data_IF_994812889378
#
_entry.id   IF_994812889378
#
_cell.length_a   1.000
_cell.length_b   1.000
_cell.length_c   1.000
_cell.angle_alpha   90.00
_cell.angle_beta   90.00
_cell.angle_gamma   90.00
#
_symmetry.space_group_name_H-M   'P 1'
#
loop_
_entity.id
_entity.type
_entity.pdbx_description
1 polymer ?
#
# COMPACT_ATOMS: atom_id res chain seq x y z
N UNK A 1 -31.40 -38.54 59.07
CA UNK A 1 -30.24 -37.55 59.00
C UNK A 1 -29.04 -37.55 58.49
N UNK A 2 -28.60 -36.86 57.76
CA UNK A 2 -27.21 -36.55 57.36
C UNK A 2 -26.98 -37.35 56.41
N UNK A 3 -26.71 -36.70 54.82
CA UNK A 3 -25.44 -36.90 53.94
C UNK A 3 -25.85 -36.38 52.18
N UNK A 4 -25.33 -35.59 52.05
CA UNK A 4 -24.16 -35.13 51.54
C UNK A 4 -24.17 -33.63 50.30
N UNK A 5 -23.73 -32.80 50.26
CA UNK A 5 -23.70 -31.80 49.46
C UNK A 5 -22.32 -32.04 48.47
N UNK A 6 -22.90 -32.08 46.98
CA UNK A 6 -21.86 -32.55 45.94
C UNK A 6 -21.90 -31.30 45.05
N UNK A 7 -21.39 -30.77 45.55
CA UNK A 7 -20.58 -29.18 44.86
C UNK A 7 -19.81 -30.06 43.62
N UNK A 8 -19.96 -29.62 42.15
CA UNK A 8 -19.26 -30.08 41.31
C UNK A 8 -19.10 -28.85 40.73
N UNK A 9 -18.00 -28.23 40.54
CA UNK A 9 -17.10 -27.38 39.96
C UNK A 9 -16.90 -27.91 38.59
N UNK A 10 -17.66 -26.85 37.34
CA UNK A 10 -16.84 -27.42 36.17
C UNK A 10 -16.51 -25.85 35.30
N UNK A 11 -15.32 -26.22 35.62
CA UNK A 11 -14.21 -25.53 34.94
C UNK A 11 -14.43 -25.03 33.51
N UNK A 12 -15.15 -24.31 32.75
CA UNK A 12 -15.06 -24.05 31.61
C UNK A 12 -13.59 -23.59 30.90
N UNK A 13 -12.73 -24.20 30.13
CA UNK A 13 -11.50 -24.00 29.59
C UNK A 13 -11.82 -23.09 28.37
N UNK A 14 -11.81 -21.88 28.16
CA UNK A 14 -12.38 -20.75 26.83
C UNK A 14 -10.62 -21.42 26.11
N UNK A 15 -11.18 -22.05 24.78
CA UNK A 15 -9.93 -22.14 23.96
C UNK A 15 -9.77 -20.99 22.97
N UNK A 16 -9.26 -20.04 23.21
CA UNK A 16 -8.70 -18.34 22.91
C UNK A 16 -7.74 -19.09 21.36
N UNK A 17 -8.55 -19.15 20.21
CA UNK A 17 -8.28 -19.10 18.91
C UNK A 17 -7.13 -17.77 18.91
N UNK A 18 -6.21 -17.92 19.18
CA UNK A 18 -4.85 -17.04 18.84
C UNK A 18 -4.79 -16.80 17.29
N UNK A 19 -5.63 -16.13 17.00
CA UNK A 19 -5.48 -15.34 15.83
C UNK A 19 -3.99 -15.21 15.49
N UNK A 20 -3.33 -15.66 14.99
CA UNK A 20 -1.79 -15.53 14.54
C UNK A 20 -1.85 -14.56 13.47
N UNK A 21 -0.95 -13.30 14.03
CA UNK A 21 -0.51 -12.07 13.29
C UNK A 21 -0.19 -12.90 11.98
N UNK A 22 -0.55 -12.68 10.81
CA UNK A 22 0.04 -13.34 9.66
C UNK A 22 0.87 -12.02 9.68
N UNK A 23 2.56 -12.36 9.55
CA UNK A 23 3.37 -11.33 8.86
C UNK A 23 2.84 -11.37 7.51
N UNK A 24 2.43 -10.03 7.24
CA UNK A 24 2.41 -10.07 5.80
C UNK A 24 3.64 -10.06 5.48
N UNK A 25 3.76 -11.57 4.31
CA UNK A 25 4.81 -11.61 3.69
C UNK A 25 5.64 -11.10 2.65
N UNK A 26 6.26 -9.98 2.78
CA UNK A 26 6.44 -9.05 1.27
C UNK A 26 6.73 -9.78 0.22
N UNK A 27 6.15 -10.26 -1.24
CA UNK A 27 6.40 -10.74 -2.11
C UNK A 27 7.58 -10.58 -2.63
N UNK A 28 8.11 -11.28 -2.96
CA UNK A 28 9.36 -11.57 -3.85
C UNK A 28 9.17 -11.20 -5.41
N UNK A 29 8.31 -11.46 -6.32
CA UNK A 29 7.57 -11.88 -7.76
C UNK A 29 6.72 -10.82 -7.83
N UNK A 30 6.17 -10.81 -9.30
CA UNK A 30 4.93 -10.30 -9.23
C UNK A 30 4.58 -9.02 -9.46
N UNK A 31 6.40 -8.45 -9.32
CA UNK A 31 5.72 -6.50 -10.08
C UNK A 31 5.45 -6.74 -11.59
N UNK A 32 4.96 -5.31 -11.75
CA UNK A 32 4.00 -5.55 -13.10
C UNK A 32 3.26 -6.53 -13.82
N UNK A 33 2.75 -7.19 -12.62
CA UNK A 33 1.19 -8.46 -12.77
C UNK A 33 0.17 -7.65 -12.52
N UNK A 34 -0.68 -7.72 -12.64
CA UNK A 34 -2.41 -7.37 -12.85
C UNK A 34 -3.19 -7.94 -11.20
N UNK A 35 -2.67 -8.95 -11.27
CA UNK A 35 -2.98 -9.82 -9.74
C UNK A 35 -1.75 -10.61 -9.47
N UNK A 36 -0.93 -10.47 -8.70
CA UNK A 36 0.41 -10.77 -8.08
C UNK A 36 -0.38 -11.49 -6.85
N UNK A 37 0.60 -12.29 -6.96
CA UNK A 37 0.20 -13.45 -5.62
C UNK A 37 1.20 -12.56 -4.21
N UNK A 38 0.57 -11.28 -4.08
CA UNK A 38 0.43 -10.33 -2.80
C UNK A 38 -0.25 -9.79 -2.34
N UNK A 39 -0.16 -9.64 -0.96
CA UNK A 39 -1.38 -8.70 0.24
C UNK A 39 -1.51 -7.66 -0.46
N UNK A 40 -3.39 -7.25 -0.86
CA UNK A 40 -3.78 -6.17 -1.05
C UNK A 40 -3.20 -5.11 0.09
N UNK A 41 -2.87 -4.21 -0.06
CA UNK A 41 -2.33 -2.87 1.24
C UNK A 41 -2.50 -1.67 1.13
N UNK A 42 -4.09 -1.84 -0.29
CA UNK A 42 -4.59 -0.37 -0.37
C UNK A 42 -5.31 0.30 0.50
N UNK A 43 -5.14 1.70 0.64
CA UNK A 43 -6.37 2.36 1.80
C UNK A 43 -7.68 2.44 0.93
N UNK A 44 -7.72 2.41 -0.39
CA UNK A 44 -8.89 3.08 -1.02
C UNK A 44 -9.42 1.81 -1.93
N UNK A 45 -10.94 1.21 -2.20
CA UNK A 45 -11.18 0.19 -2.67
C UNK A 45 -11.24 0.81 -4.45
N UNK A 46 -11.57 1.35 -4.77
CA UNK A 46 -11.13 2.44 -6.31
C UNK A 46 -9.68 1.57 -6.70
N UNK A 47 -8.92 0.94 -6.06
CA UNK A 47 -7.37 0.98 -6.08
C UNK A 47 -7.04 -0.77 -5.30
N UNK A 48 -5.62 -1.10 -6.00
CA UNK A 48 -5.23 -2.22 -5.36
C UNK A 48 -3.74 -1.58 -5.15
N UNK A 49 -3.02 -1.90 -4.11
CA UNK A 49 -1.52 -1.80 -3.95
C UNK A 49 -0.98 -2.93 -3.49
N UNK A 50 0.24 -3.38 -4.11
CA UNK A 50 0.92 -4.75 -3.69
C UNK A 50 2.33 -4.18 -2.99
N UNK A 51 2.65 -4.45 -2.33
CA UNK A 51 4.25 -4.36 -1.79
C UNK A 51 4.91 -5.41 -1.88
N UNK A 52 6.26 -5.20 -2.32
CA UNK A 52 7.27 -6.31 -2.82
C UNK A 52 8.38 -5.61 -2.29
N UNK A 53 9.18 -6.88 -1.47
CA UNK A 53 10.39 -6.45 -0.98
C UNK A 53 11.91 -7.69 -2.31
N UNK A 54 13.32 -7.25 -2.21
CA UNK A 54 14.09 -7.44 -2.83
C UNK A 54 14.98 -6.80 -2.25
N UNK A 55 15.81 -7.80 -1.31
CA UNK A 55 17.11 -6.93 -0.60
C UNK A 55 16.43 -6.14 0.32
N UNK A 56 17.29 -4.60 0.15
CA UNK A 56 16.39 -3.28 1.19
C UNK A 56 15.62 -2.26 -0.19
N UNK A 57 15.52 -2.87 -0.86
CA UNK A 57 14.33 -2.40 -1.74
C UNK A 57 13.29 -2.54 -1.03
N UNK A 58 12.63 -1.98 -1.21
CA UNK A 58 10.97 -2.06 -1.38
C UNK A 58 10.26 -1.61 -2.65
N UNK A 59 9.39 -1.93 -2.60
CA UNK A 59 8.89 -1.56 -4.20
C UNK A 59 7.20 -1.85 -3.99
N UNK A 60 6.10 -0.58 -4.92
CA UNK A 60 4.87 -0.63 -4.06
C UNK A 60 4.53 -0.15 -5.58
N UNK A 61 3.61 -1.75 -5.96
CA UNK A 61 2.41 -1.16 -6.81
C UNK A 61 1.08 -0.24 -7.07
N UNK A 62 1.02 -0.15 -7.65
CA UNK A 62 -0.62 0.75 -8.02
C UNK A 62 -1.28 -0.03 -8.86
N UNK A 63 -2.18 -0.83 -8.79
CA UNK A 63 -2.93 -0.84 -9.69
C UNK A 63 -4.75 -0.70 -9.61
N UNK A 64 -5.33 -0.09 -10.40
CA UNK A 64 -7.13 0.33 -10.44
C UNK A 64 -7.64 -0.77 -10.04
N UNK A 65 -9.32 -0.85 -10.23
CA UNK A 65 -10.24 -1.25 -9.62
C UNK A 65 -10.46 -2.39 -10.67
N UNK A 66 -9.85 -2.76 -12.23
CA UNK A 66 -10.24 -3.63 -13.00
C UNK A 66 -8.55 -4.28 -13.25
N UNK A 67 -7.38 -4.16 -11.98
CA UNK A 67 -6.34 -4.78 -12.49
C UNK A 67 -5.13 -4.24 -13.20
N UNK A 68 -5.83 -2.95 -13.95
CA UNK A 68 -4.44 -2.59 -14.46
C UNK A 68 -3.79 -2.05 -13.95
N UNK A 69 -2.45 -2.20 -14.61
CA UNK A 69 -1.39 -1.66 -13.41
C UNK A 69 -0.74 0.04 -14.04
N UNK A 70 -1.11 0.60 -12.84
CA UNK A 70 -0.90 1.94 -13.51
C UNK A 70 0.15 2.56 -13.12
N UNK A 71 1.09 2.20 -12.38
CA UNK A 71 2.42 2.49 -12.20
C UNK A 71 3.44 1.84 -10.58
N UNK A 72 4.37 1.93 -10.25
CA UNK A 72 5.32 1.59 -9.54
C UNK A 72 6.13 2.51 -8.99
N UNK A 73 6.34 2.22 -7.77
CA UNK A 73 7.78 3.00 -7.03
C UNK A 73 8.73 2.05 -6.56
N UNK A 74 9.88 2.75 -6.26
CA UNK A 74 11.00 1.99 -5.36
C UNK A 74 11.16 2.83 -4.21
N UNK A 75 11.41 2.41 -3.10
CA UNK A 75 12.05 3.23 -1.70
C UNK A 75 13.65 2.48 -1.36
N UNK A 76 14.31 3.34 -1.52
CA UNK A 76 15.99 3.19 -0.77
C UNK A 76 15.29 3.11 0.47
N UNK A 77 16.35 2.43 1.26
CA UNK A 77 16.56 2.26 2.64
C UNK A 77 16.59 3.91 3.23
N UNK A 78 17.32 4.20 2.81
CA UNK A 78 17.32 5.98 2.99
C UNK A 78 16.22 6.96 2.72
N UNK A 79 15.47 6.26 2.34
CA UNK A 79 13.72 6.89 2.07
C UNK A 79 13.75 7.25 1.02
N UNK A 80 14.38 7.31 0.32
CA UNK A 80 13.88 8.19 -0.97
C UNK A 80 13.54 7.73 -2.05
N UNK A 81 12.05 7.99 -2.74
CA UNK A 81 11.52 7.15 -3.71
C UNK A 81 11.80 7.37 -5.40
N UNK A 82 11.57 6.69 -6.16
CA UNK A 82 11.88 6.64 -7.47
C UNK A 82 10.58 6.16 -7.96
N UNK A 83 10.53 6.44 -9.37
CA UNK A 83 9.46 6.00 -9.88
C UNK A 83 10.15 5.09 -11.04
N UNK A 84 9.45 4.21 -11.29
CA UNK A 84 9.40 2.66 -11.95
C UNK A 84 9.19 2.93 -13.48
N UNK A 85 9.31 1.97 -14.50
CA UNK A 85 9.19 1.56 -15.75
C UNK A 85 7.88 0.69 -15.35
N UNK A 86 7.29 0.86 -14.95
CA UNK A 86 6.39 -0.27 -14.73
C UNK A 86 4.52 0.48 -14.85
N UNK A 87 3.83 -0.27 -15.69
CA UNK A 87 2.18 0.52 -16.00
C UNK A 87 2.13 1.11 -16.88
N UNK A 88 0.81 1.95 -17.27
CA UNK A 88 0.07 2.69 -18.08
C UNK A 88 0.71 3.88 -17.78
N UNK A 89 1.01 4.10 -16.74
CA UNK A 89 0.95 5.94 -16.42
C UNK A 89 2.80 6.05 -15.54
N UNK A 90 3.54 5.10 -15.81
CA UNK A 90 5.02 5.08 -15.21
C UNK A 90 5.33 6.70 -15.69
N UNK A 91 5.24 7.01 -17.20
CA UNK A 91 5.72 8.42 -17.19
C UNK A 91 5.17 8.98 -16.23
N UNK A 92 4.00 9.13 -15.43
CA UNK A 92 3.41 10.30 -15.07
C UNK A 92 3.47 9.70 -13.26
N UNK A 93 4.48 8.75 -12.73
CA UNK A 93 5.32 8.40 -11.64
C UNK A 93 5.82 9.49 -11.08
N UNK A 94 5.62 10.85 -10.20
CA UNK A 94 6.60 11.73 -9.41
C UNK A 94 6.47 11.38 -8.29
N UNK A 95 8.17 11.64 -7.71
CA UNK A 95 8.41 11.35 -6.08
C UNK A 95 8.67 12.59 -5.62
N UNK A 96 9.35 12.78 -4.53
CA UNK A 96 9.78 13.91 -3.75
C UNK A 96 11.26 13.84 -4.48
N UNK A 97 12.23 12.92 -5.20
CA UNK A 97 13.05 13.27 -5.74
C UNK A 97 12.99 13.77 -7.19
N UNK A 98 12.03 13.18 -7.59
CA UNK A 98 11.73 12.69 -9.33
C UNK A 98 10.41 13.47 -9.49
N UNK A 99 10.65 14.77 -8.76
CA UNK A 99 9.29 16.17 -9.36
C UNK A 99 8.81 16.15 -10.56
N UNK A 100 7.54 16.13 -11.21
CA UNK A 100 6.62 16.63 -12.03
C UNK A 100 6.12 17.73 -12.06
N UNK A 101 5.82 18.62 -13.16
CA UNK A 101 4.61 19.61 -12.65
C UNK A 101 3.41 19.18 -11.99
N UNK A 102 3.16 20.30 -11.13
CA UNK A 102 1.80 20.18 -10.44
C UNK A 102 0.75 19.62 -11.30
N UNK A 103 0.16 18.08 -10.92
CA UNK A 103 -1.26 17.40 -11.91
C UNK A 103 -2.34 18.56 -11.95
N UNK A 104 -3.29 18.21 -13.23
CA UNK A 104 -4.14 19.03 -13.90
C UNK A 104 -5.69 19.36 -13.16
N UNK A 105 -5.37 17.87 -12.38
CA UNK A 105 -6.30 17.66 -10.98
C UNK A 105 -5.51 18.14 -9.21
N UNK A 106 -6.60 18.95 -8.96
CA UNK A 106 -6.56 19.09 -7.23
C UNK A 106 -6.95 18.27 -6.40
N UNK A 107 -7.90 17.31 -7.15
CA UNK A 107 -8.26 16.39 -6.66
C UNK A 107 -7.26 14.91 -6.44
N UNK A 108 -7.10 14.12 -5.72
CA UNK A 108 -6.71 13.36 -5.37
C UNK A 108 -6.58 12.51 -4.55
N UNK A 109 -6.78 10.96 -4.32
CA UNK A 109 -7.26 10.04 -3.65
C UNK A 109 -5.57 9.33 -2.83
N UNK A 110 -5.85 8.97 -1.65
CA UNK A 110 -4.71 8.69 -0.98
C UNK A 110 -5.21 7.17 -1.08
N UNK A 111 -4.04 6.19 -2.12
CA UNK A 111 -4.12 4.44 -2.32
C UNK A 111 -3.47 4.08 -1.60
N UNK A 112 -2.25 4.77 -0.95
CA UNK A 112 -1.44 3.84 0.20
C UNK A 112 -0.79 4.61 1.31
N UNK A 113 -0.98 3.99 2.15
CA UNK A 113 0.10 4.88 3.30
C UNK A 113 0.28 3.71 4.48
N UNK A 114 1.56 4.03 4.83
CA UNK A 114 2.16 3.41 6.03
C UNK A 114 2.89 4.14 6.96
N UNK A 115 3.96 3.74 7.82
CA UNK A 115 4.67 4.87 8.95
C UNK A 115 5.82 5.14 7.65
N UNK A 116 6.04 5.20 6.81
CA UNK A 116 7.01 5.68 6.15
C UNK A 116 6.82 6.40 4.38
N UNK A 117 6.29 5.75 4.00
CA UNK A 117 5.26 6.51 2.44
C UNK A 117 3.69 6.85 2.53
N UNK A 118 3.53 7.34 1.99
CA UNK A 118 2.46 7.78 1.14
C UNK A 118 2.62 7.45 -0.19
N UNK A 119 1.34 7.34 -0.76
CA UNK A 119 0.83 7.45 -2.22
C UNK A 119 -0.16 7.71 -2.61
N UNK A 120 -0.39 9.27 -3.66
CA UNK A 120 -1.60 9.42 -4.22
C UNK A 120 -1.66 9.28 -5.47
N UNK A 121 -3.06 8.94 -5.84
CA UNK A 121 -3.71 9.39 -7.02
C UNK A 121 -4.09 10.38 -8.02
N UNK A 122 -3.92 11.35 -8.63
CA UNK A 122 -4.91 12.16 -9.22
C UNK A 122 -4.86 11.70 -11.16
N UNK A 123 -6.47 11.34 -11.43
CA UNK A 123 -6.57 11.83 -12.74
C UNK A 123 -6.15 13.00 -13.31
N UNK A 124 -5.97 12.81 -14.60
CA UNK A 124 -5.53 14.17 -15.78
C UNK A 124 -6.68 13.95 -16.80
N UNK A 125 -6.28 15.57 -17.20
CA UNK A 125 -7.57 15.65 -18.29
C UNK A 125 -7.43 14.89 -19.64
N UNK A 126 -6.37 13.71 -19.61
CA UNK A 126 -6.00 12.90 -21.19
C UNK A 126 -6.49 11.82 -20.57
N UNK A 127 -7.06 11.31 -19.29
CA UNK A 127 -7.04 9.87 -19.01
C UNK A 127 -6.72 9.18 -18.42
N UNK A 128 -4.87 9.88 -18.47
CA UNK A 128 -4.15 9.76 -17.85
C UNK A 128 -3.71 9.20 -15.97
N UNK A 129 -3.46 8.81 -15.22
CA UNK A 129 -3.38 9.00 -13.83
C UNK A 129 -1.86 9.43 -13.29
N UNK A 130 -2.16 10.49 -12.60
CA UNK A 130 -0.65 10.96 -11.87
C UNK A 130 -1.04 9.88 -10.72
N UNK A 131 0.34 9.19 -10.42
CA UNK A 131 0.93 8.77 -9.35
C UNK A 131 1.88 9.53 -8.70
N UNK A 132 1.68 9.60 -7.26
CA UNK A 132 2.87 10.50 -6.25
C UNK A 132 3.18 9.65 -5.38
N UNK A 133 4.16 9.54 -5.19
CA UNK A 133 4.71 8.46 -3.91
C UNK A 133 5.76 10.04 -2.73
N UNK A 134 5.41 9.76 -1.44
CA UNK A 134 6.46 11.07 -0.96
C UNK A 134 6.45 10.13 0.19
N UNK A 135 7.12 10.70 1.81
CA UNK A 135 7.40 10.76 2.59
C UNK A 135 6.04 10.99 3.37
N UNK A 136 5.92 9.43 4.44
CA UNK A 136 4.68 9.92 4.77
C UNK A 136 4.21 11.45 5.94
N UNK A 137 5.64 12.09 6.21
CA UNK A 137 5.32 13.29 6.66
C UNK A 137 4.72 14.33 5.56
N UNK A 138 5.06 13.98 4.33
CA UNK A 138 4.81 15.15 3.30
C UNK A 138 2.98 14.96 3.85
N UNK A 139 2.17 16.52 4.18
CA UNK A 139 0.94 16.97 4.61
C UNK A 139 0.24 16.56 3.12
N UNK A 140 0.63 16.80 2.00
CA UNK A 140 0.21 17.22 0.34
C UNK A 140 1.07 16.37 -0.70
N UNK A 141 1.17 15.02 -0.78
CA UNK A 141 1.66 15.09 -2.02
C UNK A 141 1.75 16.20 -2.95
N UNK A 142 1.18 16.20 -3.51
CA UNK A 142 0.94 17.64 -4.81
C UNK A 142 2.37 18.24 -4.48
N UNK A 143 2.25 18.89 -3.04
CA UNK A 143 3.82 20.07 -2.61
C UNK A 143 4.73 19.34 -2.33
N UNK A 144 4.70 17.91 -2.19
CA UNK A 144 6.26 17.42 -2.13
C UNK A 144 6.76 16.68 -3.48
N UNK A 145 5.51 16.73 -4.50
CA UNK A 145 6.30 15.98 -5.52
C UNK A 145 6.30 16.71 -6.96
N UNK A 146 5.67 17.66 -6.65
CA UNK A 146 5.59 19.09 -7.43
C UNK A 146 6.95 20.01 -7.70
N UNK A 147 7.23 20.40 -8.87
CA UNK A 147 8.27 21.41 -9.11
C UNK A 147 7.63 23.06 -9.82
#
# INVERSE_FOLDING_TARGET
MRNHHRLLLATAITLSLGMGAAHAQTAVTGLGQSSPNATDVSTNPAYHVYKFRKGSMTYIQVNDAFGNVRGAFSRTMTGDHYGMPVGSDATNAATDIETLPAPASTAYTVVYQDGATVIAVAPQSDGTMRLMAAPVECKNPVECTSR
#
